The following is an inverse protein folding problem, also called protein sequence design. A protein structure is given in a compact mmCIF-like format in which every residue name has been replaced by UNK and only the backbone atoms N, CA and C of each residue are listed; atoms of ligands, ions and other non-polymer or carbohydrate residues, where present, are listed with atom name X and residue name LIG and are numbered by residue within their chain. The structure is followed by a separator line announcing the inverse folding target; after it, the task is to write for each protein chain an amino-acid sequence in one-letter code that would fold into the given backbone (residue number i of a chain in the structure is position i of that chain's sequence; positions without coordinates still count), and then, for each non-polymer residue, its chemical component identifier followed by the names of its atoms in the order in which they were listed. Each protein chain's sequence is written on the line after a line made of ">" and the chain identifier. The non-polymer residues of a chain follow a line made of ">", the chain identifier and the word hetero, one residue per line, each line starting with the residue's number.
data_IF_355737767415
#
_entry.id   IF_355737767415
#
_cell.length_a   1.000
_cell.length_b   1.000
_cell.length_c   1.000
_cell.angle_alpha   90.00
_cell.angle_beta   90.00
_cell.angle_gamma   90.00
#
_symmetry.space_group_name_H-M   'P 1'
#
loop_
_entity.id
_entity.type
_entity.pdbx_description
1 polymer ?
#
# COMPACT_ATOMS: atom_id res chain seq x y z
N UNK A 1 20.25 -9.08 5.61
CA UNK A 1 19.10 -8.69 5.13
C UNK A 1 18.74 -10.41 4.75
N UNK A 2 17.55 -10.56 5.38
CA UNK A 2 17.08 -12.55 4.82
C UNK A 2 16.73 -12.01 3.78
N UNK A 3 16.74 -12.49 2.39
CA UNK A 3 16.28 -12.12 1.15
C UNK A 3 15.50 -13.34 1.10
N UNK A 4 14.07 -13.50 0.24
CA UNK A 4 13.20 -14.61 -0.42
C UNK A 4 12.80 -13.92 -1.45
N UNK A 5 12.85 -15.20 -2.62
CA UNK A 5 12.60 -15.16 -3.99
C UNK A 5 11.17 -15.46 -4.02
N UNK A 6 10.42 -15.07 -5.02
CA UNK A 6 9.15 -15.29 -5.34
C UNK A 6 9.20 -15.41 -7.37
N UNK A 7 8.52 -16.52 -7.43
CA UNK A 7 8.66 -16.63 -9.12
C UNK A 7 6.88 -16.14 -9.58
N UNK A 8 6.79 -15.36 -10.83
CA UNK A 8 5.53 -14.78 -10.89
C UNK A 8 5.41 -15.15 -12.39
N UNK A 9 4.14 -15.01 -13.12
CA UNK A 9 4.28 -15.23 -14.38
C UNK A 9 4.90 -14.23 -14.82
N UNK A 10 5.22 -14.35 -16.07
CA UNK A 10 5.85 -13.62 -17.52
C UNK A 10 5.11 -12.19 -17.72
N UNK A 11 3.67 -12.17 -17.55
CA UNK A 11 2.43 -11.48 -17.55
C UNK A 11 2.92 -10.02 -16.60
N UNK A 12 3.19 -10.44 -14.95
CA UNK A 12 3.16 -10.17 -14.28
C UNK A 12 4.86 -9.36 -13.73
N UNK A 13 5.65 -10.28 -14.11
CA UNK A 13 6.90 -9.79 -14.34
C UNK A 13 6.66 -8.64 -15.33
N UNK A 14 6.15 -8.47 -16.53
CA UNK A 14 6.17 -7.74 -17.52
C UNK A 14 5.60 -5.97 -16.98
N UNK A 15 4.61 -6.32 -16.25
CA UNK A 15 3.72 -4.67 -15.41
C UNK A 15 5.00 -4.40 -14.73
N UNK A 16 5.47 -5.39 -13.31
CA UNK A 16 6.58 -4.65 -12.92
C UNK A 16 7.38 -4.02 -13.00
N UNK A 17 7.63 -4.07 -14.71
CA UNK A 17 8.82 -3.49 -15.43
C UNK A 17 8.68 -2.29 -15.71
N UNK A 18 7.59 -2.17 -16.58
CA UNK A 18 6.55 -1.28 -16.87
C UNK A 18 6.23 -0.09 -15.58
N UNK A 19 6.33 -0.29 -14.40
CA UNK A 19 5.87 0.22 -13.13
C UNK A 19 7.17 0.42 -12.59
N UNK A 20 8.15 0.20 -13.09
CA UNK A 20 9.34 0.18 -12.28
C UNK A 20 10.13 1.46 -12.82
N UNK A 21 10.32 2.69 -12.04
CA UNK A 21 11.04 4.29 -11.88
C UNK A 21 12.49 3.95 -12.40
N UNK A 22 13.09 4.87 -12.88
CA UNK A 22 14.22 4.63 -13.64
C UNK A 22 15.05 5.07 -11.92
N UNK A 23 16.29 4.07 -11.66
CA UNK A 23 17.20 4.06 -10.79
C UNK A 23 16.40 2.88 -9.61
N UNK A 24 15.18 2.66 -9.83
CA UNK A 24 15.01 2.02 -8.56
C UNK A 24 15.29 0.46 -9.02
N UNK A 25 15.25 -0.72 -7.51
CA UNK A 25 15.65 -1.84 -7.93
C UNK A 25 13.62 -2.40 -7.62
N UNK A 26 13.45 -3.76 -8.66
CA UNK A 26 12.23 -4.10 -8.70
C UNK A 26 11.55 -4.48 -6.80
N UNK A 27 12.45 -4.77 -5.79
CA UNK A 27 12.42 -4.76 -4.49
C UNK A 27 11.58 -3.26 -4.04
N UNK A 28 12.07 -1.88 -4.38
CA UNK A 28 11.43 -0.37 -4.24
C UNK A 28 10.21 -0.47 -5.11
N UNK A 29 10.20 -1.05 -6.02
CA UNK A 29 9.00 -1.29 -7.08
C UNK A 29 7.70 -1.51 -6.29
N UNK A 30 8.37 -2.59 -5.60
CA UNK A 30 6.85 -3.40 -4.90
C UNK A 30 6.38 -2.88 -3.85
N UNK A 31 7.76 -1.92 -2.86
CA UNK A 31 7.36 -1.78 -1.73
C UNK A 31 6.61 -0.70 -2.13
N UNK A 32 7.08 0.61 -2.75
CA UNK A 32 6.29 1.22 -3.32
C UNK A 32 5.00 0.95 -3.89
N UNK A 33 4.54 0.29 -4.73
CA UNK A 33 3.58 -0.09 -4.80
C UNK A 33 2.34 -0.78 -3.71
N UNK A 34 3.07 -1.51 -3.01
CA UNK A 34 2.49 -2.27 -1.93
C UNK A 34 2.14 -0.81 -0.91
N UNK A 35 2.98 0.07 -0.40
CA UNK A 35 2.97 1.44 0.05
C UNK A 35 2.07 2.11 -0.15
N UNK A 36 1.82 2.20 -1.35
CA UNK A 36 0.65 3.62 -2.39
C UNK A 36 -0.81 2.87 -2.42
N UNK A 37 -0.50 1.74 -2.41
CA UNK A 37 -2.00 1.06 -1.44
C UNK A 37 -2.45 0.70 -0.23
N UNK A 38 -1.36 1.24 0.50
CA UNK A 38 -2.11 1.31 2.72
C UNK A 38 -2.68 2.80 2.70
N UNK A 39 -3.61 1.67 3.41
CA UNK A 39 -3.99 2.80 4.42
C UNK A 39 -3.57 3.58 5.03
N UNK A 40 -2.41 3.47 6.07
CA UNK A 40 -1.23 4.43 6.49
C UNK A 40 -1.30 5.40 5.34
N UNK A 41 -1.18 5.15 3.65
CA UNK A 41 -0.67 6.26 2.96
C UNK A 41 -1.97 7.09 2.72
N UNK A 42 -2.68 6.82 2.78
CA UNK A 42 -4.53 7.48 3.03
C UNK A 42 -4.44 7.93 3.86
N UNK A 43 -4.15 7.62 4.50
CA UNK A 43 -4.08 8.34 6.31
C UNK A 43 -3.57 9.88 6.06
N UNK A 44 -1.77 9.69 5.69
CA UNK A 44 -0.70 10.36 5.55
C UNK A 44 -0.99 11.66 4.64
N UNK A 45 -1.70 11.33 3.61
CA UNK A 45 -2.60 12.13 2.81
C UNK A 45 -3.73 13.12 2.75
N UNK A 46 -4.45 12.40 3.58
CA UNK A 46 -5.54 12.77 4.72
C UNK A 46 -5.24 14.08 5.34
N UNK A 47 -3.76 14.07 6.63
CA UNK A 47 -3.36 14.66 7.40
C UNK A 47 -2.49 15.93 7.03
N UNK A 48 -1.89 15.48 5.28
CA UNK A 48 -1.06 16.69 4.83
C UNK A 48 -2.20 17.64 3.73
N UNK A 49 -3.16 16.80 3.18
CA UNK A 49 -4.06 17.78 2.40
C UNK A 49 -4.84 19.00 3.11
N UNK A 50 -4.87 20.02 2.76
CA UNK A 50 -5.32 21.63 3.16
C UNK A 50 -6.72 21.16 2.85
N UNK A 51 -7.73 20.69 2.13
CA UNK A 51 -8.98 20.27 1.69
C UNK A 51 -9.70 19.37 3.27
N UNK A 52 -8.77 18.81 4.10
CA UNK A 52 -8.86 18.48 5.40
C UNK A 52 -8.56 18.95 6.68
N UNK A 53 -8.00 19.95 6.37
CA UNK A 53 -7.04 20.54 7.23
C UNK A 53 -8.51 20.89 8.79
N UNK A 54 -10.03 20.47 8.73
CA UNK A 54 -10.71 20.95 9.58
C UNK A 54 -11.65 20.07 9.95
N UNK A 55 -10.79 18.61 9.86
CA UNK A 55 -11.10 17.11 10.45
C UNK A 55 -10.74 17.41 11.98
N UNK A 56 -12.00 16.88 12.68
CA UNK A 56 -11.91 16.77 14.27
C UNK A 56 -11.05 15.86 14.18
N UNK A 57 -10.63 15.12 15.64
CA UNK A 57 -9.70 14.34 15.90
C UNK A 57 -10.57 12.83 16.13
N UNK A 58 -12.04 12.86 16.31
CA UNK A 58 -12.91 12.32 16.68
C UNK A 58 -13.68 11.18 15.11
N UNK A 59 -13.23 12.24 13.68
CA UNK A 59 -13.73 11.99 12.60
C UNK A 59 -12.32 11.55 11.91
N UNK A 60 -10.89 11.75 12.32
CA UNK A 60 -9.78 11.32 12.30
C UNK A 60 -9.89 9.50 13.06
N UNK A 61 -9.74 9.57 14.04
CA UNK A 61 -10.29 7.84 14.67
C UNK A 61 -10.77 7.14 14.02
N UNK A 62 -12.51 7.60 13.48
CA UNK A 62 -13.01 6.85 12.96
C UNK A 62 -12.76 6.49 11.29
N UNK A 63 -12.02 7.44 10.60
CA UNK A 63 -11.20 6.96 9.38
C UNK A 63 -9.82 6.45 9.32
N UNK A 64 -9.41 6.15 10.98
CA UNK A 64 -8.41 5.46 11.12
C UNK A 64 -9.10 3.44 11.30
N UNK A 65 -10.35 3.64 12.19
CA UNK A 65 -11.15 2.56 12.13
C UNK A 65 -11.50 1.63 10.90
N UNK A 66 -12.30 2.94 10.17
CA UNK A 66 -12.83 2.19 9.02
C UNK A 66 -11.37 1.79 7.81
N UNK A 67 -10.36 2.31 7.93
CA UNK A 67 -9.09 1.94 6.93
C UNK A 67 -8.67 0.53 7.73
N UNK A 68 -8.59 0.44 9.01
CA UNK A 68 -7.63 -0.81 9.14
C UNK A 68 -8.88 -2.12 9.46
N UNK A 69 -10.44 -1.59 9.25
CA UNK A 69 -11.03 -2.74 8.88
C UNK A 69 -10.89 -3.10 7.09
N UNK A 70 -10.92 -2.02 6.27
CA UNK A 70 -10.59 -2.84 5.10
C UNK A 70 -9.57 -3.16 4.72
N UNK A 71 -8.49 -2.78 5.32
CA UNK A 71 -6.89 -3.27 5.58
C UNK A 71 -7.21 -4.94 5.93
N UNK A 72 -7.73 -5.16 6.88
CA UNK A 72 -7.64 -6.29 7.55
C UNK A 72 -9.08 -7.63 6.68
N UNK A 73 -9.93 -6.88 6.18
CA UNK A 73 -10.69 -7.78 5.23
C UNK A 73 -9.98 -7.87 4.23
N UNK A 74 -8.95 -7.27 3.23
CA UNK A 74 -8.07 -7.66 2.54
C UNK A 74 -7.27 -8.88 2.54
N UNK A 75 -7.33 -9.64 4.00
CA UNK A 75 -6.37 -10.32 4.19
C UNK A 75 -6.34 -12.07 4.44
N UNK A 76 -7.95 -11.97 4.75
CA UNK A 76 -8.96 -13.33 5.09
C UNK A 76 -8.76 -14.09 3.60
N UNK A 77 -8.36 -13.62 2.47
CA UNK A 77 -8.16 -14.39 1.20
C UNK A 77 -7.04 -14.73 0.79
N UNK A 78 -5.94 -14.88 0.91
CA UNK A 78 -4.41 -15.07 0.97
C UNK A 78 -3.90 -16.36 1.50
N UNK A 79 -4.98 -17.22 1.40
CA UNK A 79 -4.16 -19.03 1.78
C UNK A 79 -2.71 -18.95 1.40
N UNK A 80 -1.63 -18.74 1.92
CA UNK A 80 -0.37 -19.04 2.07
C UNK A 80 0.41 -20.03 2.34
N UNK A 81 -0.85 -21.19 1.50
CA UNK A 81 -0.19 -22.72 2.01
C UNK A 81 1.24 -23.03 1.31
#
# INVERSE_FOLDING_TARGET
>A
MASKTISVTEEVYDLLKKMKLPGESFGDTISRLCRGKTTSSLLQWVKTSEGWSDLTEKEETALEEILEEIQSSSYEGVDLS
#
